data_IF_413440654046
#
_entry.id   IF_413440654046
#
_cell.length_a   1.000
_cell.length_b   1.000
_cell.length_c   1.000
_cell.angle_alpha   90.00
_cell.angle_beta   90.00
_cell.angle_gamma   90.00
#
_symmetry.space_group_name_H-M   'P 1'
#
loop_
_entity.id
_entity.type
_entity.pdbx_description
1 polymer ?
#
# COMPACT_ATOMS: atom_id res chain seq x y z
N UNK A 1 10.73 9.45 2.94
CA UNK A 1 11.09 8.40 1.34
C UNK A 1 11.47 7.28 1.82
N UNK A 2 12.37 7.08 3.04
CA UNK A 2 13.10 6.08 4.05
C UNK A 2 12.40 4.86 4.10
N UNK A 3 10.67 4.96 4.33
CA UNK A 3 10.14 3.97 4.74
C UNK A 3 9.54 2.92 3.25
N UNK A 4 9.78 3.77 2.03
CA UNK A 4 9.60 2.85 0.86
C UNK A 4 10.89 2.03 0.36
N UNK A 5 10.47 0.57 -0.21
CA UNK A 5 11.71 -0.22 -0.52
C UNK A 5 12.80 0.39 -1.38
N UNK A 6 14.09 0.27 -1.44
CA UNK A 6 14.86 0.70 -2.45
C UNK A 6 14.70 0.56 -3.73
N UNK A 7 13.86 -0.64 -4.20
CA UNK A 7 13.12 -1.28 -5.30
C UNK A 7 12.29 -0.31 -5.91
N UNK A 8 11.37 0.01 -5.25
CA UNK A 8 10.34 0.85 -5.06
C UNK A 8 10.38 2.61 -5.82
N UNK A 9 11.70 2.69 -4.81
CA UNK A 9 11.83 4.32 -4.98
C UNK A 9 12.97 4.14 -6.82
N UNK A 10 13.12 2.91 -7.17
CA UNK A 10 14.32 2.46 -8.45
C UNK A 10 12.94 2.40 -9.88
N UNK A 11 12.24 2.15 -9.33
CA UNK A 11 11.06 1.20 -10.13
C UNK A 11 10.04 2.60 -10.07
N UNK A 12 10.07 3.63 -9.37
CA UNK A 12 8.92 4.50 -9.61
C UNK A 12 9.49 5.95 -9.22
N UNK A 13 10.04 6.72 -10.60
CA UNK A 13 11.04 7.63 -10.95
C UNK A 13 10.46 8.77 -10.43
N UNK A 14 8.62 8.82 -10.44
CA UNK A 14 7.59 9.52 -9.82
C UNK A 14 7.39 9.67 -8.56
N UNK A 15 7.96 8.28 -8.06
CA UNK A 15 7.30 8.65 -6.83
C UNK A 15 7.10 9.57 -6.03
N UNK A 16 7.83 10.44 -5.91
CA UNK A 16 7.38 11.66 -5.17
C UNK A 16 6.09 12.39 -5.41
N UNK A 17 5.98 12.63 -6.90
CA UNK A 17 4.92 13.17 -7.56
C UNK A 17 3.47 12.11 -6.70
N UNK A 18 3.68 10.96 -7.54
CA UNK A 18 2.46 10.25 -6.93
C UNK A 18 2.21 10.20 -5.45
N UNK A 19 3.07 10.23 -4.31
CA UNK A 19 2.75 10.72 -3.23
C UNK A 19 1.85 11.87 -2.97
N UNK A 20 2.48 13.10 -3.55
CA UNK A 20 1.89 14.69 -3.32
C UNK A 20 0.19 14.48 -4.51
N UNK A 21 0.39 13.55 -5.49
CA UNK A 21 -0.94 13.48 -5.77
C UNK A 21 -1.68 12.58 -4.91
N UNK A 22 -1.79 11.70 -4.10
CA UNK A 22 -2.29 11.13 -2.90
C UNK A 22 -2.33 12.21 -1.95
N UNK A 23 -1.64 12.51 -1.41
CA UNK A 23 -1.88 14.01 -0.38
C UNK A 23 -3.10 15.25 -0.74
N UNK A 24 -3.11 15.18 -1.73
CA UNK A 24 -4.04 16.28 -2.50
C UNK A 24 -5.48 15.52 -2.72
N UNK A 25 -5.45 14.15 -2.54
CA UNK A 25 -6.55 13.29 -3.29
C UNK A 25 -7.40 13.26 -1.68
N UNK A 26 -6.31 12.81 -0.65
CA UNK A 26 -6.89 12.35 0.49
C UNK A 26 -7.83 14.51 0.69
N UNK A 27 -8.79 13.72 1.70
CA UNK A 27 -9.36 15.16 2.01
C UNK A 27 -10.01 14.87 3.27
N UNK A 28 -10.26 15.75 3.96
CA UNK A 28 -10.76 15.76 5.81
C UNK A 28 -9.95 15.41 6.27
N UNK A 29 -10.08 15.50 7.96
CA UNK A 29 -9.39 14.60 8.86
C UNK A 29 -10.37 13.52 8.85
N UNK A 30 -9.22 12.25 9.21
CA UNK A 30 -9.78 10.87 9.83
C UNK A 30 -10.24 10.83 11.29
N UNK A 31 -11.96 10.16 10.89
CA UNK A 31 -12.30 9.97 12.27
C UNK A 31 -12.51 8.68 13.22
N UNK A 32 -12.43 7.78 11.37
CA UNK A 32 -12.18 6.08 12.01
C UNK A 32 -11.60 5.38 11.19
N UNK A 33 -11.23 4.59 11.44
CA UNK A 33 -9.78 3.38 10.30
C UNK A 33 -10.56 2.03 10.52
N UNK A 34 -10.96 1.17 9.13
CA UNK A 34 -11.66 -0.45 10.06
C UNK A 34 -10.82 -1.18 8.70
N UNK A 35 -10.23 -2.09 9.12
CA UNK A 35 -10.07 -3.24 8.43
C UNK A 35 -9.02 -4.33 8.12
N UNK A 36 -8.02 -5.00 7.70
CA UNK A 36 -7.44 -6.22 8.24
C UNK A 36 -6.51 -6.01 7.59
N UNK A 37 -5.18 -6.92 8.43
CA UNK A 37 -3.85 -7.27 7.41
C UNK A 37 -3.57 -8.48 7.90
N UNK A 38 -3.35 -9.21 6.86
CA UNK A 38 -2.49 -10.43 6.33
C UNK A 38 -1.05 -10.46 6.47
N UNK A 39 -0.83 -11.08 7.16
CA UNK A 39 0.57 -11.92 7.74
C UNK A 39 1.14 -12.85 6.91
N UNK A 40 1.84 -12.43 5.25
CA UNK A 40 2.53 -13.84 4.52
C UNK A 40 3.72 -14.07 4.62
N UNK A 41 3.90 -14.93 5.79
CA UNK A 41 5.54 -15.65 6.25
C UNK A 41 5.95 -16.70 5.59
N UNK A 42 7.31 -16.98 5.23
CA UNK A 42 8.36 -18.52 5.07
C UNK A 42 9.10 -18.78 5.68
N UNK A 43 9.42 -19.55 6.10
CA UNK A 43 10.79 -20.04 6.80
C UNK A 43 11.33 -21.14 5.94
N UNK A 44 13.33 -20.77 6.18
CA UNK A 44 13.97 -22.52 5.91
C UNK A 44 14.87 -22.53 7.03
N UNK A 45 14.61 -24.10 6.99
CA UNK A 45 15.60 -24.35 8.29
C UNK A 45 15.06 -23.58 9.92
N UNK A 46 14.13 -23.16 10.10
CA UNK A 46 13.12 -22.61 11.20
C UNK A 46 13.57 -21.45 11.34
N UNK A 47 14.36 -20.46 10.24
CA UNK A 47 14.36 -19.43 10.25
C UNK A 47 13.64 -18.81 8.92
N UNK A 48 12.88 -17.71 9.09
CA UNK A 48 11.82 -16.48 8.55
C UNK A 48 13.08 -16.07 7.10
N UNK A 49 12.57 -16.41 6.51
CA UNK A 49 13.42 -16.09 4.85
C UNK A 49 12.37 -14.84 4.31
N UNK A 50 10.99 -14.56 4.38
CA UNK A 50 10.08 -13.79 3.87
C UNK A 50 9.35 -13.31 4.94
N UNK A 51 8.81 -12.35 4.39
CA UNK A 51 7.92 -11.72 5.92
C UNK A 51 7.21 -10.23 5.11
N UNK A 52 5.75 -10.43 4.90
CA UNK A 52 4.80 -9.35 4.11
C UNK A 52 3.92 -9.13 4.76
N UNK A 53 3.64 -8.10 5.27
CA UNK A 53 2.47 -7.43 5.27
C UNK A 53 1.30 -7.34 4.49
N UNK A 54 0.26 -7.59 4.09
CA UNK A 54 -0.54 -7.14 3.09
C UNK A 54 -2.00 -6.28 3.57
N UNK A 55 -2.50 -5.31 3.56
CA UNK A 55 -3.44 -4.59 4.53
C UNK A 55 -4.52 -3.89 3.44
N UNK A 56 -6.09 -4.18 3.99
CA UNK A 56 -6.84 -3.57 2.98
C UNK A 56 -7.32 -3.23 4.73
N UNK A 57 -8.12 -1.00 4.34
CA UNK A 57 -8.82 -0.85 5.31
C UNK A 57 -9.78 0.13 5.07
N UNK A 58 -11.06 0.56 4.90
CA UNK A 58 -11.82 1.69 5.49
C UNK A 58 -11.39 2.30 5.83
N UNK A 59 -11.40 3.81 5.57
CA UNK A 59 -11.26 4.40 6.21
C UNK A 59 -12.34 6.04 6.15
N UNK A 60 -12.69 6.35 7.08
CA UNK A 60 -13.48 7.59 7.16
C UNK A 60 -13.27 8.97 7.40
N UNK A 61 -13.83 9.56 6.93
CA UNK A 61 -12.66 11.10 6.96
C UNK A 61 -14.11 12.20 7.08
N UNK A 62 -14.12 13.37 7.60
CA UNK A 62 -15.36 14.08 8.53
C UNK A 62 -15.63 14.61 6.59
N UNK A 63 -15.15 14.46 5.69
CA UNK A 63 -15.39 14.57 4.27
C UNK A 63 -15.79 13.44 3.38
N UNK A 64 -15.32 12.49 3.19
CA UNK A 64 -14.85 11.16 2.22
C UNK A 64 -15.07 9.63 2.97
N UNK A 65 -15.54 8.97 2.59
CA UNK A 65 -15.11 7.25 2.64
C UNK A 65 -13.96 6.98 1.38
N UNK A 66 -13.30 5.75 1.94
CA UNK A 66 -12.04 5.81 1.14
C UNK A 66 -11.55 4.06 1.44
N UNK A 67 -10.98 3.34 0.48
CA UNK A 67 -10.69 2.36 1.03
C UNK A 67 -9.16 2.01 0.49
N UNK A 68 -8.04 1.77 1.56
CA UNK A 68 -6.46 1.96 1.11
C UNK A 68 -6.26 0.10 1.11
N UNK A 69 -5.36 0.29 0.50
CA UNK A 69 -4.37 -0.80 0.30
C UNK A 69 -2.95 -0.78 0.06
N UNK A 70 -2.07 -1.18 1.09
CA UNK A 70 -0.55 -1.55 0.95
C UNK A 70 -0.23 -2.81 1.10
N UNK A 71 1.23 -2.29 0.65
CA UNK A 71 2.33 -4.20 0.85
C UNK A 71 3.55 -3.88 1.22
N UNK A 72 3.60 -4.12 2.44
CA UNK A 72 5.15 -3.87 3.02
C UNK A 72 5.72 -5.11 3.39
N UNK A 73 6.87 -5.11 3.00
CA UNK A 73 7.53 -6.08 3.45
C UNK A 73 8.48 -6.24 4.65
N UNK A 74 8.49 -6.93 5.29
CA UNK A 74 9.74 -6.58 6.39
C UNK A 74 10.72 -7.57 6.23
N UNK A 75 10.76 -8.48 5.81
CA UNK A 75 12.05 -9.81 5.61
C UNK A 75 11.62 -10.20 4.04
N UNK A 76 12.90 -10.01 2.84
CA UNK A 76 13.11 -10.89 1.62
C UNK A 76 14.56 -10.99 1.54
N UNK A 77 14.84 -11.98 2.25
CA UNK A 77 16.46 -12.79 1.89
C UNK A 77 16.56 -12.87 0.76
N UNK A 78 16.08 -13.07 -0.19
CA UNK A 78 16.13 -13.42 -1.56
C UNK A 78 16.15 -11.48 -2.35
N UNK A 79 16.08 -10.84 -1.91
CA UNK A 79 15.69 -9.75 -2.61
C UNK A 79 15.68 -8.67 -1.52
N UNK A 80 16.26 -7.94 -0.23
CA UNK A 80 16.45 -7.03 0.33
C UNK A 80 16.74 -5.68 0.01
N UNK A 81 16.64 -5.46 -1.08
CA UNK A 81 16.28 -4.04 -1.60
C UNK A 81 14.58 -4.23 -1.86
N UNK A 82 13.82 -4.95 -1.77
CA UNK A 82 12.21 -4.99 -1.70
C UNK A 82 11.78 -4.66 -0.26
N UNK A 83 12.39 -4.27 0.81
CA UNK A 83 12.38 -4.35 2.11
C UNK A 83 11.70 -3.01 2.32
N UNK A 84 10.90 -3.11 2.84
CA UNK A 84 10.27 -1.70 2.93
C UNK A 84 8.76 -1.64 2.93
N UNK A 85 8.18 -0.23 2.55
CA UNK A 85 6.57 -0.12 1.87
C UNK A 85 6.83 -0.46 0.10
N UNK A 86 6.57 -1.53 -0.07
CA UNK A 86 6.50 -1.80 -1.88
C UNK A 86 5.22 -0.87 -2.36
N UNK A 87 3.87 -0.74 -2.23
CA UNK A 87 3.10 0.15 -2.65
C UNK A 87 1.75 0.13 -2.21
N UNK A 88 1.15 1.52 -2.26
CA UNK A 88 0.34 1.99 -1.70
C UNK A 88 -0.97 2.32 -2.51
N UNK A 89 -1.87 2.20 -1.90
CA UNK A 89 -3.48 2.80 -2.95
C UNK A 89 -4.67 3.04 -2.71
N UNK A 90 -4.94 4.43 -2.74
CA UNK A 90 -6.51 4.85 -2.06
C UNK A 90 -7.78 4.85 -3.27
N UNK A 91 -8.46 4.67 -2.95
CA UNK A 91 -9.64 4.89 -3.17
C UNK A 91 -10.62 5.20 -3.19
N UNK A 92 -11.62 6.40 -3.34
CA UNK A 92 -13.30 6.76 -3.02
C UNK A 92 -13.93 5.09 -2.89
N UNK A 93 -14.85 5.39 -2.11
CA UNK A 93 -16.21 4.43 -2.20
C UNK A 93 -16.63 4.22 -2.83
N UNK A 94 -16.89 5.04 -3.84
CA UNK A 94 -17.90 5.11 -5.11
C UNK A 94 -16.81 4.22 -6.33
N UNK A 95 -15.28 4.28 -6.20
CA UNK A 95 -14.30 3.79 -7.07
C UNK A 95 -14.49 2.33 -6.82
N UNK A 96 -14.36 1.97 -5.61
CA UNK A 96 -14.18 0.68 -5.18
C UNK A 96 -15.36 -0.28 -5.24
N UNK A 97 -16.46 0.18 -5.07
CA UNK A 97 -17.67 -0.35 -5.51
C UNK A 97 -17.90 -0.63 -7.32
N UNK A 98 -17.56 -0.11 -8.07
CA UNK A 98 -17.72 -0.72 -9.13
C UNK A 98 -16.98 -2.37 -9.88
N UNK A 99 -17.76 -3.03 -10.70
CA UNK A 99 -17.76 -4.23 -10.80
C UNK A 99 -16.92 -4.88 -11.13
N UNK A 100 -15.85 -3.61 -11.85
CA UNK A 100 -14.51 -3.70 -12.35
C UNK A 100 -12.98 -3.61 -11.50
N UNK A 101 -13.71 -3.07 -10.11
CA UNK A 101 -12.53 -2.93 -9.50
C UNK A 101 -11.52 -4.01 -8.97
N UNK A 102 -10.11 -3.17 -9.43
CA UNK A 102 -8.92 -3.74 -8.98
C UNK A 102 -8.32 -3.86 -8.45
N UNK A 103 -7.05 -3.93 -7.27
CA UNK A 103 -6.00 -3.37 -6.75
C UNK A 103 -4.98 -3.09 -7.71
N UNK A 104 -4.55 -1.86 -8.37
CA UNK A 104 -3.15 -2.12 -8.98
C UNK A 104 -1.96 -1.78 -7.98
N UNK A 105 -1.90 -1.49 -6.65
CA UNK A 105 -0.96 -1.95 -6.17
C UNK A 105 -0.35 -3.31 -5.68
N UNK A 106 -1.28 -4.16 -6.10
CA UNK A 106 -0.83 -6.13 -5.94
C UNK A 106 0.04 -6.43 -6.45
N UNK A 107 1.38 -6.73 -5.53
CA UNK A 107 2.88 -6.79 -6.58
C UNK A 107 3.21 -5.47 -7.00
N UNK A 108 2.98 -4.47 -7.39
CA UNK A 108 3.22 -3.25 -7.98
C UNK A 108 3.54 -2.25 -7.69
N UNK A 109 5.61 -1.83 -7.49
CA UNK A 109 5.70 -0.86 -6.65
C UNK A 109 4.98 0.63 -6.70
N UNK A 110 4.45 1.16 -6.30
CA UNK A 110 4.40 2.94 -6.30
C UNK A 110 2.92 3.54 -5.31
N UNK A 111 2.59 4.64 -5.71
CA UNK A 111 1.12 5.25 -4.75
C UNK A 111 0.41 5.58 -6.43
N UNK A 112 -0.70 4.85 -5.93
CA UNK A 112 -1.95 5.07 -6.58
C UNK A 112 -2.97 5.82 -5.73
N UNK A 113 -4.28 6.18 -6.65
CA UNK A 113 -5.06 6.85 -6.51
C UNK A 113 -6.25 7.04 -7.29
N UNK A 114 -7.38 6.36 -6.99
CA UNK A 114 -8.54 6.29 -7.70
C UNK A 114 -10.25 6.84 -7.31
N UNK A 115 -10.65 7.45 -8.25
CA UNK A 115 -12.15 8.14 -8.42
C UNK A 115 -13.01 7.61 -9.09
#
# INVERSE_FOLDING_TARGET
MDLFSEYARKAQPDLKEQIQRMMAFYKGTAEEHRGNASLHESSEYGRTVFSEYKAHYSLTTDQEEYKVAFQYRMIDAENPDQEGLFSFEIATEEAFDREDFRWICEDNPGVYTRE
#
